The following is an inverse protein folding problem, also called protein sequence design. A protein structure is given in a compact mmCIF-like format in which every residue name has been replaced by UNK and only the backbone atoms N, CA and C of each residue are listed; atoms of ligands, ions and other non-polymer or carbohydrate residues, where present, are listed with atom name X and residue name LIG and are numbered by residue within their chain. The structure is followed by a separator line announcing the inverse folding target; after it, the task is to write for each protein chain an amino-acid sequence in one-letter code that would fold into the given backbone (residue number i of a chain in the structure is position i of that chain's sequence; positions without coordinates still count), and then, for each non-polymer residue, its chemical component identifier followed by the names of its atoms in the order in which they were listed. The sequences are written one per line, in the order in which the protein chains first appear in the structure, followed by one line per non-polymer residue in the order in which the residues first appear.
data_IF_382921767300
#
_entry.id   IF_382921767300
#
_cell.length_a   1.000
_cell.length_b   1.000
_cell.length_c   1.000
_cell.angle_alpha   90.00
_cell.angle_beta   90.00
_cell.angle_gamma   90.00
#
_symmetry.space_group_name_H-M   'P 1'
#
loop_
_entity.id
_entity.type
_entity.pdbx_description
1 polymer ?
#
# COMPACT_ATOMS: atom_id res chain seq x y z
N UNK A 1 -5.10 -13.26 1.49
CA UNK A 1 -3.99 -13.47 1.22
C UNK A 1 -3.06 -13.06 2.39
N UNK A 2 -2.58 -14.21 2.97
CA UNK A 2 -2.04 -14.13 4.31
C UNK A 2 -0.65 -12.87 4.85
N UNK A 3 -0.80 -12.75 6.10
CA UNK A 3 0.26 -12.04 6.44
C UNK A 3 1.55 -11.48 5.55
N UNK A 4 2.09 -11.84 5.20
CA UNK A 4 3.03 -11.64 3.52
C UNK A 4 2.30 -10.67 2.84
N UNK A 5 1.21 -10.26 2.24
CA UNK A 5 0.72 -9.54 1.56
C UNK A 5 0.69 -8.25 1.90
N UNK A 6 0.43 -8.21 3.35
CA UNK A 6 0.49 -6.37 3.70
C UNK A 6 2.00 -5.53 3.36
N UNK A 7 3.04 -6.60 3.98
CA UNK A 7 4.56 -6.29 4.54
C UNK A 7 4.56 -6.27 2.39
N UNK A 8 4.78 -6.91 1.64
CA UNK A 8 5.19 -6.66 0.05
C UNK A 8 4.03 -5.36 -0.75
N UNK A 9 2.65 -4.71 -0.21
CA UNK A 9 2.67 -3.57 -0.06
C UNK A 9 3.53 -2.18 0.37
N UNK A 10 3.50 -2.53 1.64
CA UNK A 10 4.17 -1.52 2.55
C UNK A 10 5.62 -1.09 1.59
N UNK A 11 6.52 -2.30 1.55
CA UNK A 11 7.84 -2.20 0.87
C UNK A 11 7.85 -1.81 -0.69
N UNK A 12 6.91 -1.27 -1.10
CA UNK A 12 6.50 -1.49 -2.97
C UNK A 12 6.39 0.54 -2.35
N UNK A 13 5.19 0.38 -1.91
CA UNK A 13 4.54 1.77 -1.61
C UNK A 13 5.37 2.66 -1.22
N UNK A 14 6.02 2.13 0.06
CA UNK A 14 7.10 3.66 0.48
C UNK A 14 7.82 3.93 -0.37
N UNK A 15 8.76 3.68 -1.13
CA UNK A 15 9.88 3.80 -2.09
C UNK A 15 8.77 4.58 -2.92
N UNK A 16 8.07 3.97 -3.91
CA UNK A 16 7.11 4.67 -4.65
C UNK A 16 6.94 5.93 -4.17
N UNK A 17 5.93 6.22 -2.69
CA UNK A 17 5.81 7.30 -2.63
C UNK A 17 6.56 8.25 -2.28
N UNK A 18 8.14 8.39 -1.52
CA UNK A 18 8.98 8.65 -1.75
C UNK A 18 9.69 9.01 -3.32
N UNK A 19 9.71 8.50 -3.91
CA UNK A 19 9.94 8.73 -5.52
C UNK A 19 9.14 9.63 -6.32
N UNK A 20 7.86 9.94 -6.06
CA UNK A 20 6.69 10.74 -6.47
C UNK A 20 7.02 12.11 -5.66
N UNK A 21 7.27 12.47 -4.28
CA UNK A 21 7.79 13.49 -3.43
C UNK A 21 8.59 13.98 -4.37
N UNK A 22 9.96 12.95 -4.66
CA UNK A 22 11.05 13.63 -5.22
C UNK A 22 10.83 14.48 -6.85
N UNK A 23 10.21 13.93 -7.53
CA UNK A 23 9.64 14.24 -8.98
C UNK A 23 8.90 15.55 -8.40
N UNK A 24 7.64 15.71 -7.60
CA UNK A 24 7.20 16.94 -7.54
C UNK A 24 8.36 17.50 -7.11
N UNK A 25 8.87 17.53 -6.03
CA UNK A 25 10.15 18.68 -5.80
C UNK A 25 10.95 19.14 -6.79
N UNK A 26 11.33 18.18 -7.58
CA UNK A 26 12.17 18.47 -8.77
C UNK A 26 11.63 19.91 -9.91
N UNK A 27 10.05 19.54 -9.50
CA UNK A 27 9.26 20.66 -10.64
C UNK A 27 8.93 21.56 -9.13
N UNK A 28 9.64 21.74 -8.72
CA UNK A 28 9.36 22.98 -7.51
C UNK A 28 8.39 22.85 -6.75
N UNK A 29 7.60 21.60 -6.78
CA UNK A 29 5.96 21.70 -6.17
C UNK A 29 6.40 20.67 -4.86
N UNK A 30 5.44 20.84 -3.80
CA UNK A 30 5.68 20.47 -2.08
C UNK A 30 5.42 19.34 -2.43
N UNK A 31 5.48 18.35 -1.67
CA UNK A 31 5.37 16.65 -1.33
C UNK A 31 3.82 16.72 -1.89
N UNK A 32 3.43 15.68 -2.52
CA UNK A 32 2.46 14.89 -2.75
C UNK A 32 1.97 14.45 -1.46
N UNK A 33 2.69 13.47 -0.90
CA UNK A 33 2.73 12.71 -0.12
C UNK A 33 3.49 12.99 0.92
N UNK A 34 2.83 14.58 2.01
CA UNK A 34 3.86 15.07 2.92
C UNK A 34 3.48 13.69 4.44
N UNK A 35 3.05 12.99 4.18
CA UNK A 35 3.25 11.79 5.18
C UNK A 35 4.40 11.40 6.32
N UNK A 36 4.91 10.93 7.33
CA UNK A 36 5.80 10.01 7.95
C UNK A 36 4.46 8.75 8.46
N UNK A 37 5.06 7.40 8.08
CA UNK A 37 4.25 6.48 9.10
C UNK A 37 4.88 5.75 10.13
N UNK A 38 4.70 6.07 11.38
CA UNK A 38 5.23 5.53 12.55
C UNK A 38 4.75 3.98 12.45
N UNK A 39 5.72 3.14 13.22
CA UNK A 39 5.37 1.89 13.24
C UNK A 39 4.28 1.67 14.03
N UNK A 40 3.41 2.40 15.28
CA UNK A 40 2.38 2.05 15.67
C UNK A 40 1.16 2.29 14.41
N UNK A 41 1.48 3.11 13.28
CA UNK A 41 0.66 3.04 12.91
C UNK A 41 0.39 1.76 11.35
N UNK A 42 1.67 1.36 11.05
CA UNK A 42 1.64 0.19 10.56
C UNK A 42 1.35 -0.90 10.73
N UNK A 43 1.31 -0.81 12.34
CA UNK A 43 1.01 -2.37 12.91
C UNK A 43 -1.13 -2.25 13.14
N UNK A 44 -1.05 -1.24 13.26
CA UNK A 44 -3.07 -0.50 12.80
C UNK A 44 -2.97 -0.87 11.65
N UNK A 45 -2.43 -0.39 10.78
CA UNK A 45 -2.81 -1.18 9.65
C UNK A 45 -2.57 -2.30 9.24
N UNK A 46 -1.70 -2.58 9.44
CA UNK A 46 -1.39 -4.26 9.94
C UNK A 46 -3.05 -5.12 9.98
N UNK A 47 -3.60 -5.00 11.14
CA UNK A 47 -4.22 -5.42 11.97
C UNK A 47 -5.41 -4.81 11.36
N UNK A 48 -5.66 -3.83 10.76
CA UNK A 48 -6.92 -3.47 9.78
C UNK A 48 -6.66 -4.67 8.22
N UNK A 49 -6.07 -4.54 7.93
CA UNK A 49 -5.50 -5.83 6.60
C UNK A 49 -6.08 -7.24 6.82
N UNK A 50 -5.71 -7.87 7.97
CA UNK A 50 -6.15 -9.06 8.43
C UNK A 50 -7.56 -9.28 8.77
N UNK A 51 -8.21 -8.41 9.22
CA UNK A 51 -9.50 -8.29 9.88
C UNK A 51 -10.19 -7.98 8.71
N UNK A 52 -10.04 -7.41 7.40
CA UNK A 52 -10.24 -7.19 5.92
C UNK A 52 -10.09 -8.63 5.17
N UNK A 53 -9.13 -8.70 5.25
CA UNK A 53 -8.69 -10.18 5.10
C UNK A 53 -9.91 -11.43 4.94
N UNK A 54 -9.88 -11.38 6.24
CA UNK A 54 -10.86 -12.55 6.71
C UNK A 54 -12.16 -12.63 6.94
N UNK A 55 -12.85 -11.04 6.52
CA UNK A 55 -14.16 -10.91 6.30
C UNK A 55 -14.69 -11.18 5.06
N UNK A 56 -13.16 -10.87 3.81
CA UNK A 56 -13.58 -11.12 2.45
C UNK A 56 -12.87 -11.70 1.93
N UNK A 57 -13.16 -13.00 1.97
CA UNK A 57 -12.07 -13.90 1.25
C UNK A 57 -12.26 -14.11 -0.16
N UNK A 58 -13.63 -13.48 -1.10
CA UNK A 58 -13.79 -13.61 -2.18
C UNK A 58 -13.50 -12.33 -2.87
N UNK A 59 -12.43 -11.09 -2.46
CA UNK A 59 -12.17 -10.10 -2.99
C UNK A 59 -11.63 -10.83 -4.23
N UNK A 60 -11.84 -11.04 -5.42
CA UNK A 60 -11.57 -10.90 -6.92
C UNK A 60 -10.71 -10.30 -7.48
N UNK A 61 -9.76 -9.95 -7.33
CA UNK A 61 -8.76 -9.07 -8.19
C UNK A 61 -9.34 -9.45 -9.76
N UNK A 62 -10.30 -7.96 -9.88
CA UNK A 62 -10.58 -7.67 -11.40
C UNK A 62 -9.92 -8.08 -12.52
N UNK A 63 -8.44 -8.47 -12.29
CA UNK A 63 -7.45 -8.72 -13.80
C UNK A 63 -7.35 -10.26 -14.14
N UNK A 64 -7.90 -11.15 -13.58
CA UNK A 64 -8.08 -12.35 -13.83
C UNK A 64 -9.04 -12.67 -15.07
N UNK A 65 -9.60 -12.43 -16.09
CA UNK A 65 -10.67 -12.59 -16.79
C UNK A 65 -9.65 -12.91 -18.37
N UNK A 66 -8.74 -13.97 -18.25
CA UNK A 66 -8.39 -14.39 -19.41
C UNK A 66 -8.51 -15.45 -19.56
N UNK A 67 -10.07 -15.96 -20.17
CA UNK A 67 -10.52 -16.60 -21.01
C UNK A 67 -10.17 -16.43 -22.35
N UNK A 68 -9.64 -17.55 -22.92
CA UNK A 68 -9.51 -18.41 -23.52
C UNK A 68 -10.34 -17.75 -24.98
#
# INVERSE_FOLDING_TARGET
MGPSAFNTIIDKWLPLSWSLNMVNRSMGHDDLYPFVLPAAVLEKMRFIHTVVDEVAPDFEPAHSRRTV
#
